data_IF_148246089600
#
_entry.id   IF_148246089600
#
_cell.length_a   1.000
_cell.length_b   1.000
_cell.length_c   1.000
_cell.angle_alpha   90.00
_cell.angle_beta   90.00
_cell.angle_gamma   90.00
#
_symmetry.space_group_name_H-M   'P 1'
#
loop_
_entity.id
_entity.type
_entity.pdbx_description
1 polymer ?
#
# COMPACT_ATOMS: atom_id res chain seq x y z
N UNK A 1 -12.31 1.03 -33.48
CA UNK A 1 -13.45 0.72 -31.97
C UNK A 1 -12.77 1.83 -31.00
N UNK A 2 -14.16 2.53 -30.71
CA UNK A 2 -14.28 4.02 -30.06
C UNK A 2 -13.99 3.44 -28.89
N UNK A 3 -12.96 3.99 -28.35
CA UNK A 3 -12.65 4.70 -27.05
C UNK A 3 -13.25 4.31 -25.93
N UNK A 4 -14.15 3.45 -25.31
CA UNK A 4 -15.30 3.72 -24.29
C UNK A 4 -14.41 4.67 -23.70
N UNK A 5 -15.23 5.68 -22.97
CA UNK A 5 -14.82 6.57 -22.37
C UNK A 5 -14.87 6.07 -20.74
N UNK A 6 -13.72 6.27 -19.86
CA UNK A 6 -13.68 5.33 -18.33
C UNK A 6 -14.92 6.13 -17.87
N UNK A 7 -15.92 5.59 -17.76
CA UNK A 7 -17.21 5.96 -16.67
C UNK A 7 -16.90 5.59 -15.25
N UNK A 8 -16.39 7.04 -15.04
CA UNK A 8 -15.76 7.39 -13.50
C UNK A 8 -16.84 7.76 -12.44
N UNK A 9 -17.48 7.06 -11.51
CA UNK A 9 -18.61 7.09 -10.96
C UNK A 9 -18.37 7.53 -9.96
N UNK A 10 -18.57 8.35 -9.33
CA UNK A 10 -18.32 9.09 -7.84
C UNK A 10 -19.29 8.51 -6.88
N UNK A 11 -18.31 7.96 -5.73
CA UNK A 11 -19.09 7.20 -4.86
C UNK A 11 -18.30 7.77 -3.24
N UNK A 12 -19.06 7.08 -2.22
CA UNK A 12 -19.03 7.43 -0.87
C UNK A 12 -18.96 5.82 -0.34
N UNK A 13 -17.75 5.56 0.49
CA UNK A 13 -17.36 4.41 1.60
C UNK A 13 -17.77 4.94 2.95
N UNK A 14 -18.27 3.99 3.76
CA UNK A 14 -18.44 4.25 5.00
C UNK A 14 -19.65 5.60 5.06
N UNK A 15 -20.56 5.62 4.56
CA UNK A 15 -21.96 6.37 4.65
C UNK A 15 -22.10 6.82 5.60
N UNK A 16 -22.63 5.51 6.34
CA UNK A 16 -23.24 5.51 7.75
C UNK A 16 -22.07 5.31 8.90
N UNK A 17 -20.80 5.57 8.55
CA UNK A 17 -19.71 5.86 9.50
C UNK A 17 -19.23 7.09 10.12
N UNK A 18 -18.44 7.31 10.77
CA UNK A 18 -17.86 8.48 11.32
C UNK A 18 -17.15 9.01 10.40
N UNK A 19 -16.64 8.40 9.31
CA UNK A 19 -15.39 9.20 8.46
C UNK A 19 -15.85 8.33 7.01
N UNK A 20 -17.40 9.10 6.34
CA UNK A 20 -17.19 9.08 5.24
C UNK A 20 -16.00 9.40 4.30
N UNK A 21 -15.62 8.24 3.01
CA UNK A 21 -14.66 8.94 2.53
C UNK A 21 -14.89 9.09 0.75
N UNK A 22 -14.91 9.65 -0.04
CA UNK A 22 -14.95 9.83 -1.26
C UNK A 22 -14.29 9.01 -2.16
N UNK A 23 -14.92 8.49 -2.69
CA UNK A 23 -13.73 7.51 -3.65
C UNK A 23 -14.12 7.62 -5.74
N UNK A 24 -13.89 6.80 -6.55
CA UNK A 24 -13.89 6.94 -7.72
C UNK A 24 -14.06 5.21 -7.92
N UNK A 25 -15.43 5.09 -8.38
CA UNK A 25 -15.46 3.44 -9.11
C UNK A 25 -15.46 3.94 -10.67
N UNK A 26 -14.51 3.35 -11.43
CA UNK A 26 -14.13 3.13 -13.13
C UNK A 26 -14.30 1.76 -13.18
N UNK A 27 -16.05 1.44 -13.58
CA UNK A 27 -16.41 0.49 -14.14
C UNK A 27 -16.93 0.40 -15.36
N UNK A 28 -16.56 -0.95 -16.27
CA UNK A 28 -16.77 -0.78 -17.69
C UNK A 28 -18.06 -0.58 -17.98
N UNK A 29 -19.26 -0.24 -18.85
CA UNK A 29 -20.50 -0.03 -19.43
C UNK A 29 -20.54 -1.16 -20.54
N UNK A 30 -21.03 -2.09 -20.08
CA UNK A 30 -21.55 -3.44 -20.63
C UNK A 30 -22.23 -4.26 -19.70
N UNK A 31 -23.59 -3.92 -20.34
CA UNK A 31 -24.75 -4.80 -19.98
C UNK A 31 -24.98 -6.18 -19.63
N UNK A 32 -24.34 -6.96 -20.29
CA UNK A 32 -24.36 -8.56 -20.21
C UNK A 32 -23.61 -9.29 -19.55
N UNK A 33 -22.57 -9.04 -18.28
CA UNK A 33 -21.45 -10.07 -17.48
C UNK A 33 -21.38 -9.26 -16.25
N UNK A 34 -21.40 -9.93 -15.50
CA UNK A 34 -20.30 -9.51 -14.03
C UNK A 34 -18.66 -9.10 -14.31
N UNK A 35 -18.05 -8.14 -13.55
CA UNK A 35 -16.87 -7.87 -13.84
C UNK A 35 -16.72 -8.06 -12.75
N UNK A 36 -14.92 -8.84 -13.11
CA UNK A 36 -13.90 -8.77 -11.70
C UNK A 36 -13.75 -7.57 -11.36
N UNK A 37 -13.22 -6.92 -9.84
CA UNK A 37 -13.50 -5.85 -9.29
C UNK A 37 -12.20 -5.73 -8.51
N UNK A 38 -11.34 -4.55 -8.19
CA UNK A 38 -9.92 -4.41 -7.51
C UNK A 38 -10.45 -3.24 -6.46
N UNK A 39 -9.97 -3.39 -5.19
CA UNK A 39 -9.88 -2.53 -4.20
C UNK A 39 -8.21 -1.73 -4.47
N UNK A 40 -7.79 -0.47 -4.51
CA UNK A 40 -6.79 -0.14 -4.46
C UNK A 40 -6.42 0.77 -2.84
N UNK A 41 -5.56 -0.30 -1.79
CA UNK A 41 -5.11 0.42 -0.36
C UNK A 41 -3.66 1.16 -0.53
N UNK A 42 -3.56 2.58 -0.03
CA UNK A 42 -2.22 3.34 -0.24
C UNK A 42 -0.80 2.57 0.22
N UNK A 43 -0.38 3.61 0.33
CA UNK A 43 1.04 3.41 1.33
C UNK A 43 0.89 4.26 2.35
N UNK A 44 2.08 4.37 2.82
CA UNK A 44 1.91 5.20 4.14
C UNK A 44 1.80 6.85 4.14
N UNK A 45 1.02 7.59 5.21
CA UNK A 45 0.55 8.93 4.92
C UNK A 45 -0.46 9.30 4.20
N UNK A 46 -0.69 10.54 4.44
CA UNK A 46 -1.68 10.85 3.84
C UNK A 46 -1.90 11.13 2.64
N UNK A 47 -3.16 10.71 1.94
CA UNK A 47 -2.89 10.46 0.58
C UNK A 47 -4.48 10.48 -0.43
N UNK A 48 -4.36 11.02 -1.74
CA UNK A 48 -6.04 11.41 -2.11
C UNK A 48 -6.09 9.86 -3.15
N UNK A 49 -7.61 9.59 -3.40
CA UNK A 49 -7.38 8.73 -4.11
C UNK A 49 -6.84 7.97 -5.46
N UNK A 50 -6.02 9.21 -6.32
CA UNK A 50 -5.23 8.69 -7.22
C UNK A 50 -3.81 8.44 -6.79
N UNK A 51 -3.37 8.14 -5.34
CA UNK A 51 -1.91 8.04 -4.88
C UNK A 51 -1.14 8.97 -5.18
N UNK A 52 -1.54 10.64 -4.91
CA UNK A 52 -0.79 11.52 -5.73
C UNK A 52 0.79 12.08 -4.67
N UNK A 53 1.52 11.54 -5.58
CA UNK A 53 3.28 11.82 -5.39
C UNK A 53 3.73 12.97 -6.24
N UNK A 54 3.69 14.17 -6.00
CA UNK A 54 4.55 15.33 -6.75
C UNK A 54 3.48 15.38 -8.15
N UNK A 55 4.08 14.89 -9.12
CA UNK A 55 3.65 15.15 -10.60
C UNK A 55 3.30 13.70 -11.24
N UNK A 56 3.00 12.95 -10.36
CA UNK A 56 2.87 11.07 -10.73
C UNK A 56 1.44 10.43 -9.83
N UNK A 57 0.86 9.86 -10.70
CA UNK A 57 -0.69 9.50 -9.72
C UNK A 57 -0.69 7.90 -10.44
N UNK A 58 -0.28 7.21 -9.06
CA UNK A 58 0.20 5.51 -9.62
C UNK A 58 -1.22 5.22 -9.52
N UNK A 59 -2.00 5.22 -8.79
CA UNK A 59 -3.23 4.77 -8.37
C UNK A 59 -4.44 4.96 -9.39
N UNK A 60 -4.41 6.52 -10.28
CA UNK A 60 -5.21 6.61 -11.52
C UNK A 60 -4.44 5.99 -12.71
N UNK A 61 -3.45 5.45 -13.05
CA UNK A 61 -2.71 5.08 -14.11
C UNK A 61 -3.10 3.47 -13.93
N UNK A 62 -3.05 3.20 -12.75
CA UNK A 62 -3.53 1.32 -12.41
C UNK A 62 -4.86 1.55 -12.83
N UNK A 63 -5.87 2.27 -12.35
CA UNK A 63 -7.37 2.26 -12.40
C UNK A 63 -7.81 1.85 -14.13
N UNK A 64 -6.92 3.14 -14.96
CA UNK A 64 -7.26 3.57 -16.15
C UNK A 64 -6.72 1.92 -17.20
N UNK A 65 -5.71 1.27 -17.03
CA UNK A 65 -4.98 0.62 -17.57
C UNK A 65 -5.71 -1.01 -17.03
N UNK A 66 -6.53 -1.18 -16.27
CA UNK A 66 -7.18 -2.04 -15.98
C UNK A 66 -8.45 -2.08 -15.99
N UNK A 67 -9.20 -0.97 -15.86
CA UNK A 67 -10.50 -0.74 -17.14
C UNK A 67 -10.78 -1.09 -18.57
N UNK A 68 -9.36 -0.47 -18.72
CA UNK A 68 -9.19 -0.89 -20.34
C UNK A 68 -9.60 -2.27 -20.78
N UNK A 69 -9.17 -3.04 -19.04
CA UNK A 69 -8.69 -5.06 -19.52
C UNK A 69 -10.13 -5.52 -18.95
N UNK A 70 -11.05 -4.20 -18.55
CA UNK A 70 -12.74 -5.03 -18.62
C UNK A 70 -12.89 -5.20 -16.93
N UNK A 71 -11.63 -4.72 -16.06
CA UNK A 71 -11.36 -4.75 -14.29
C UNK A 71 -12.01 -3.43 -14.37
N UNK A 72 -13.21 -3.62 -13.32
CA UNK A 72 -13.81 -2.80 -12.03
C UNK A 72 -12.94 -2.63 -11.32
N UNK A 73 -12.23 -1.27 -11.01
CA UNK A 73 -11.38 -0.72 -10.09
C UNK A 73 -12.16 0.32 -8.95
N UNK A 74 -11.90 0.47 -7.88
CA UNK A 74 -11.98 1.38 -6.65
C UNK A 74 -11.25 1.86 -6.10
N UNK A 75 -10.83 3.17 -6.32
CA UNK A 75 -9.84 3.97 -5.66
C UNK A 75 -10.73 4.80 -4.19
N UNK A 76 -9.90 5.34 -3.25
CA UNK A 76 -10.75 5.99 -2.13
C UNK A 76 -9.76 7.33 -1.71
N UNK A 77 -10.37 8.14 -1.37
CA UNK A 77 -9.90 9.29 -0.22
C UNK A 77 -8.99 8.73 0.92
N UNK A 78 -7.60 8.43 1.55
CA UNK A 78 -7.37 7.80 2.63
C UNK A 78 -7.82 8.84 3.59
N UNK A 79 -8.33 8.15 4.58
CA UNK A 79 -9.12 8.54 6.28
C UNK A 79 -8.00 9.64 6.91
N UNK A 80 -6.50 9.55 7.01
CA UNK A 80 -5.89 10.75 7.63
C UNK A 80 -5.64 11.57 6.03
N UNK A 81 -5.45 12.03 4.85
CA UNK A 81 -5.62 12.81 3.85
C UNK A 81 -6.82 13.62 3.98
N UNK A 82 -8.51 13.05 4.00
CA UNK A 82 -9.63 14.52 4.69
C UNK A 82 -9.70 14.66 5.91
N UNK A 83 -9.45 13.44 6.90
CA UNK A 83 -9.67 13.91 8.71
C UNK A 83 -8.68 13.66 9.44
N UNK A 84 -6.99 14.01 9.01
CA UNK A 84 -5.61 13.94 9.31
C UNK A 84 -5.77 15.24 10.45
N UNK A 85 -6.50 16.17 10.54
CA UNK A 85 -6.34 17.17 12.14
C UNK A 85 -7.35 16.57 13.06
N UNK A 86 -8.45 16.31 12.84
CA UNK A 86 -8.92 15.08 13.62
C UNK A 86 -8.70 14.03 14.16
N UNK A 87 -7.89 13.27 13.66
CA UNK A 87 -7.23 12.01 13.96
C UNK A 87 -5.45 11.90 14.67
N UNK A 88 -5.51 13.42 14.54
CA UNK A 88 -3.91 13.57 15.36
C UNK A 88 -3.74 13.91 16.49
N UNK A 89 -4.83 13.77 17.06
CA UNK A 89 -4.94 14.16 18.36
C UNK A 89 -5.28 12.36 19.33
N UNK A 90 -5.97 11.29 18.31
CA UNK A 90 -6.03 10.26 18.94
C UNK A 90 -5.07 9.22 19.17
N UNK A 91 -5.04 8.57 20.14
CA UNK A 91 -3.96 8.06 21.24
C UNK A 91 -3.93 6.72 20.66
N UNK A 92 -4.70 6.36 20.56
CA UNK A 92 -5.13 4.74 19.71
C UNK A 92 -5.19 4.68 18.80
N UNK A 93 -5.11 5.76 17.82
CA UNK A 93 -4.58 5.79 16.57
C UNK A 93 -3.55 4.53 15.71
N UNK A 94 -4.02 3.76 14.62
CA UNK A 94 -3.20 2.28 14.43
C UNK A 94 -3.76 2.24 13.16
N UNK A 95 -2.63 1.41 12.02
CA UNK A 95 -3.02 0.85 10.83
C UNK A 95 -4.66 0.05 10.69
N UNK A 96 -5.08 -0.26 11.85
CA UNK A 96 -6.75 -0.72 11.77
C UNK A 96 -7.36 0.30 11.26
N UNK A 97 -7.76 1.94 12.33
CA UNK A 97 -8.32 2.75 12.00
C UNK A 97 -7.85 3.97 10.65
N UNK A 98 -6.59 3.59 10.44
CA UNK A 98 -6.05 4.37 9.56
C UNK A 98 -6.61 3.72 7.96
N UNK A 99 -6.33 2.58 7.42
CA UNK A 99 -6.26 2.05 6.95
C UNK A 99 -7.38 0.76 5.92
N UNK A 100 -6.70 -0.65 7.73
CA UNK A 100 -7.89 -1.79 7.02
C UNK A 100 -9.55 -0.98 7.52
N UNK A 101 -10.08 -1.07 8.13
CA UNK A 101 -11.81 -0.48 8.12
C UNK A 101 -12.49 -0.06 6.90
N UNK A 102 -11.33 1.09 6.40
CA UNK A 102 -11.69 1.54 5.15
C UNK A 102 -11.48 0.80 3.92
N UNK A 103 -10.14 -0.03 4.20
CA UNK A 103 -10.09 -1.30 2.73
C UNK A 103 -11.48 -2.34 2.71
N UNK A 104 -12.05 -2.46 4.20
CA UNK A 104 -12.70 -3.77 4.03
C UNK A 104 -14.81 -2.67 3.60
N UNK A 105 -14.61 -1.31 4.40
CA UNK A 105 -15.66 -0.93 3.63
C UNK A 105 -15.84 -0.47 2.43
N UNK A 106 -14.66 -0.65 1.83
CA UNK A 106 -14.73 -0.63 -0.16
C UNK A 106 -14.94 -1.76 -0.39
N UNK A 107 -14.51 -2.99 0.38
CA UNK A 107 -14.52 -4.69 -0.77
C UNK A 107 -16.26 -4.40 -0.58
N UNK A 108 -17.01 -4.42 0.80
CA UNK A 108 -18.12 -4.52 0.90
C UNK A 108 -18.83 -3.52 -0.19
N UNK A 109 -18.44 -2.11 0.07
CA UNK A 109 -19.36 -1.45 -1.19
C UNK A 109 -19.31 -2.26 -2.69
N UNK A 110 -18.72 -2.76 -2.81
CA UNK A 110 -18.22 -3.74 -4.23
C UNK A 110 -18.95 -4.67 -3.77
N UNK A 111 -19.18 -5.63 -3.18
CA UNK A 111 -19.80 -6.64 -3.03
C UNK A 111 -21.43 -6.25 -3.51
N UNK A 112 -21.94 -5.15 -3.13
CA UNK A 112 -23.54 -4.88 -2.97
C UNK A 112 -23.44 -4.17 -4.39
N UNK A 113 -22.75 -3.92 -5.41
CA UNK A 113 -22.85 -3.76 -6.50
C UNK A 113 -23.12 -5.07 -7.15
N UNK A 114 -24.57 -4.77 -8.03
CA UNK A 114 -25.17 -5.86 -9.48
C UNK A 114 -23.93 -6.11 -10.23
N UNK A 115 -22.81 -5.07 -10.37
CA UNK A 115 -22.36 -5.37 -11.69
C UNK A 115 -20.78 -6.23 -11.70
N UNK A 116 -20.85 -5.96 -9.98
CA UNK A 116 -19.42 -6.83 -9.88
C UNK A 116 -20.04 -8.39 -9.51
N UNK A 117 -18.52 -9.07 -9.97
CA UNK A 117 -18.89 -10.49 -9.55
C UNK A 117 -18.34 -10.63 -8.36
N UNK A 118 -18.74 -10.82 -6.73
CA UNK A 118 -18.67 -10.65 -5.37
C UNK A 118 -17.67 -11.93 -5.47
N UNK A 119 -17.38 -12.76 -6.02
CA UNK A 119 -16.09 -14.22 -5.54
C UNK A 119 -15.06 -13.46 -6.65
N UNK A 120 -14.70 -12.47 -7.79
CA UNK A 120 -14.07 -12.21 -8.17
C UNK A 120 -13.22 -10.74 -7.75
N UNK A 121 -13.27 -10.60 -6.13
CA UNK A 121 -12.94 -9.19 -5.87
C UNK A 121 -11.65 -9.59 -5.41
N UNK A 122 -10.41 -8.13 -5.73
CA UNK A 122 -9.02 -8.81 -5.53
C UNK A 122 -8.63 -7.18 -4.28
N UNK A 123 -7.76 -7.51 -3.91
CA UNK A 123 -7.30 -6.47 -3.39
C UNK A 123 -5.56 -5.77 -4.13
N UNK A 124 -5.41 -4.72 -4.28
CA UNK A 124 -3.99 -4.36 -4.44
C UNK A 124 -3.76 -3.14 -3.70
N UNK A 125 -2.69 -4.10 -2.95
CA UNK A 125 -1.75 -3.01 -1.95
C UNK A 125 -0.37 -2.70 -2.18
N UNK A 126 -0.38 -1.02 -2.02
CA UNK A 126 1.22 -0.89 -2.70
C UNK A 126 2.16 -0.23 -0.98
N UNK A 127 3.00 -0.45 -1.35
CA UNK A 127 4.11 0.24 0.18
C UNK A 127 3.60 -0.51 1.41
N UNK A 128 3.12 0.32 2.41
CA UNK A 128 2.09 0.31 3.28
C UNK A 128 0.83 -0.13 3.40
N UNK A 129 -0.11 -0.44 2.54
CA UNK A 129 -1.38 -1.07 1.55
C UNK A 129 -0.92 -2.39 1.15
N UNK A 130 0.51 -2.77 0.56
CA UNK A 130 0.53 -3.93 0.50
C UNK A 130 1.46 -4.76 1.54
N UNK A 131 1.95 -4.25 2.76
CA UNK A 131 1.95 -5.34 3.90
C UNK A 131 0.95 -5.19 4.51
N UNK A 132 -0.12 -4.49 4.46
CA UNK A 132 -1.62 -4.51 5.18
C UNK A 132 -2.68 -5.73 4.41
N UNK A 133 -2.38 -5.96 3.33
CA UNK A 133 -3.42 -6.36 2.30
C UNK A 133 -3.52 -8.07 3.00
N UNK A 134 -2.74 -8.73 3.14
CA UNK A 134 -3.12 -10.15 3.93
C UNK A 134 -3.74 -9.85 5.10
N UNK A 135 -3.53 -8.93 6.14
CA UNK A 135 -4.47 -8.46 7.14
C UNK A 135 -5.80 -8.38 6.97
N UNK A 136 -5.84 -7.48 5.90
CA UNK A 136 -6.91 -6.74 5.54
C UNK A 136 -8.06 -7.55 4.92
N UNK A 137 -7.26 -8.61 4.45
CA UNK A 137 -7.86 -9.75 3.59
C UNK A 137 -8.72 -10.83 5.03
N UNK A 138 -7.75 -10.98 5.77
CA UNK A 138 -8.20 -12.00 6.92
C UNK A 138 -9.29 -11.30 7.93
N UNK A 139 -9.15 -10.16 8.34
CA UNK A 139 -10.34 -8.97 8.80
C UNK A 139 -11.20 -8.68 8.74
N UNK A 140 -11.87 -9.62 7.37
CA UNK A 140 -13.13 -9.34 6.57
C UNK A 140 -13.35 -8.95 5.28
N UNK A 141 -11.99 -8.53 4.68
CA UNK A 141 -11.67 -8.24 2.88
C UNK A 141 -12.03 -9.55 2.16
N UNK A 142 -11.72 -10.73 2.60
CA UNK A 142 -12.67 -12.02 2.12
C UNK A 142 -12.16 -11.97 0.48
N UNK A 143 -10.81 -11.43 -0.21
CA UNK A 143 -10.62 -11.37 -1.24
C UNK A 143 -10.38 -12.45 -1.96
N UNK A 144 -10.86 -12.36 -3.19
CA UNK A 144 -10.50 -13.79 -4.47
C UNK A 144 -8.47 -13.68 -4.23
N UNK A 145 -8.12 -13.18 -4.62
CA UNK A 145 -6.73 -12.56 -4.26
C UNK A 145 -6.20 -11.37 -3.76
N UNK A 146 -4.65 -11.66 -3.68
CA UNK A 146 -3.88 -10.60 -3.07
C UNK A 146 -2.77 -10.13 -4.01
N UNK A 147 -2.88 -9.09 -4.46
CA UNK A 147 -1.92 -8.34 -4.81
C UNK A 147 -1.05 -7.07 -4.34
N UNK A 148 0.55 -7.50 -4.23
CA UNK A 148 1.29 -6.60 -3.22
C UNK A 148 2.49 -5.66 -4.31
N UNK A 149 2.23 -4.58 -4.26
CA UNK A 149 2.88 -3.69 -4.66
C UNK A 149 4.15 -3.38 -4.17
N UNK A 150 5.48 -3.40 -3.81
CA UNK A 150 6.34 -2.63 -3.33
C UNK A 150 6.34 -3.02 -1.69
N UNK A 151 5.72 -3.97 -1.24
CA UNK A 151 5.47 -4.49 0.09
C UNK A 151 6.73 -5.02 0.66
N UNK A 152 6.45 -5.65 1.96
CA UNK A 152 7.76 -5.64 2.82
C UNK A 152 7.25 -7.02 3.65
N UNK A 153 7.81 -8.35 4.06
CA UNK A 153 7.35 -9.13 5.10
C UNK A 153 7.68 -8.63 6.38
N UNK A 154 8.56 -8.01 6.74
CA UNK A 154 9.05 -7.01 7.51
C UNK A 154 8.68 -6.10 8.32
N UNK A 155 9.07 -5.52 9.82
CA UNK A 155 7.99 -4.84 10.35
C UNK A 155 8.28 -3.27 9.79
N UNK A 156 7.24 -2.72 10.00
CA UNK A 156 7.74 -1.42 9.44
C UNK A 156 9.04 -0.36 10.09
N UNK A 157 9.35 -0.62 11.29
CA UNK A 157 10.20 0.30 12.28
C UNK A 157 11.38 -0.59 10.89
N UNK A 158 11.48 -1.49 11.24
CA UNK A 158 13.21 -1.93 10.10
C UNK A 158 12.88 -1.33 9.22
N UNK A 159 11.89 -1.24 8.20
CA UNK A 159 11.95 -0.47 6.84
C UNK A 159 12.65 0.35 6.85
N UNK A 160 12.04 1.49 7.94
CA UNK A 160 12.46 3.02 8.68
C UNK A 160 14.06 3.07 8.52
N UNK A 161 14.35 2.12 9.71
CA UNK A 161 15.43 2.00 10.49
C UNK A 161 16.35 2.00 8.65
N UNK A 162 16.30 0.86 7.41
CA UNK A 162 17.02 1.18 6.65
C UNK A 162 17.03 2.06 5.98
N UNK A 163 15.83 3.11 5.81
CA UNK A 163 15.48 3.97 5.08
C UNK A 163 16.88 5.08 5.59
N UNK A 164 16.63 5.23 6.47
CA UNK A 164 17.50 5.98 7.60
C UNK A 164 18.72 5.95 7.32
N UNK A 165 19.09 4.72 7.29
CA UNK A 165 20.39 3.95 7.19
C UNK A 165 21.44 4.80 5.57
N UNK A 166 20.61 4.62 4.47
CA UNK A 166 20.62 4.88 2.97
C UNK A 166 21.02 6.13 3.02
N UNK A 167 20.04 6.92 3.95
CA UNK A 167 20.15 8.62 3.80
C UNK A 167 21.29 8.88 4.59
N UNK A 168 21.91 8.04 5.64
CA UNK A 168 23.28 8.68 6.39
C UNK A 168 24.45 8.28 5.32
N UNK A 169 24.12 6.90 4.32
CA UNK A 169 25.52 6.66 3.67
C UNK A 169 25.44 7.40 2.46
N UNK A 170 24.37 8.35 2.18
CA UNK A 170 24.36 9.37 1.24
C UNK A 170 24.68 11.25 1.61
N UNK A 171 24.70 11.24 2.72
CA UNK A 171 25.06 12.54 3.41
C UNK A 171 26.70 12.66 3.95
N UNK A 172 27.03 14.13 3.82
CA UNK A 172 28.54 14.21 4.08
C UNK A 172 28.55 13.96 5.43
N UNK A 173 30.44 14.29 5.77
CA UNK A 173 30.74 13.99 6.98
C UNK A 173 29.98 14.73 8.49
N UNK A 174 29.91 15.98 8.04
CA UNK A 174 29.10 16.61 8.80
C UNK A 174 27.65 16.13 9.41
N UNK A 175 26.79 16.10 8.31
CA UNK A 175 25.89 15.83 8.50
C UNK A 175 25.59 14.29 9.06
N UNK A 176 26.36 13.56 9.01
CA UNK A 176 26.35 12.57 9.32
C UNK A 176 26.48 12.45 10.36
N UNK A 177 27.36 13.31 11.24
CA UNK A 177 27.30 13.30 12.90
C UNK A 177 25.81 14.06 13.58
N UNK A 178 25.20 14.59 13.35
CA UNK A 178 24.11 15.54 13.39
C UNK A 178 22.84 14.26 13.25
N UNK A 179 23.02 13.51 11.96
CA UNK A 179 21.87 12.54 11.31
C UNK A 179 21.83 11.62 12.44
N UNK A 180 23.26 10.92 12.99
CA UNK A 180 23.35 9.80 13.80
C UNK A 180 22.67 9.92 15.13
N UNK A 181 23.03 10.90 15.73
CA UNK A 181 22.24 11.45 17.31
C UNK A 181 20.90 11.16 17.10
N UNK A 182 20.48 11.87 15.79
CA UNK A 182 18.89 11.56 16.14
C UNK A 182 18.40 10.05 15.31
N UNK A 183 19.26 9.36 14.70
CA UNK A 183 19.05 8.43 14.01
C UNK A 183 18.67 6.91 15.49
N UNK A 184 20.04 7.76 15.89
CA UNK A 184 20.00 6.76 17.55
C UNK A 184 19.06 6.97 18.76
N UNK A 185 18.31 8.00 18.69
CA UNK A 185 16.96 8.35 19.83
C UNK A 185 16.35 7.02 18.90
N UNK A 186 15.71 7.22 17.18
CA UNK A 186 14.67 6.70 16.88
C UNK A 186 15.07 5.33 17.22
N UNK A 187 16.48 4.89 16.76
CA UNK A 187 16.32 3.32 17.26
C UNK A 187 15.89 2.87 18.53
N UNK A 188 16.06 4.22 19.56
CA UNK A 188 16.26 3.49 21.41
C UNK A 188 14.42 3.39 21.05
N UNK A 189 14.14 4.56 20.89
CA UNK A 189 12.40 4.77 21.07
C UNK A 189 12.19 2.70 20.33
N UNK A 190 12.76 2.64 18.96
CA UNK A 190 11.71 1.34 18.70
C UNK A 190 12.36 0.21 19.12
N UNK A 191 13.24 -0.04 19.61
CA UNK A 191 14.05 -1.11 21.03
C UNK A 191 13.00 -1.19 21.91
N UNK A 192 12.51 -0.51 22.30
CA UNK A 192 11.77 -0.21 23.44
C UNK A 192 10.05 -0.78 23.44
N UNK A 193 9.74 -0.32 22.06
CA UNK A 193 8.53 -0.65 21.34
C UNK A 193 7.32 -1.86 22.50
N UNK A 194 7.99 -2.81 21.99
CA UNK A 194 7.76 -4.04 22.30
C UNK A 194 7.36 -4.35 24.22
N UNK A 195 8.49 -3.44 24.95
CA UNK A 195 8.02 -3.79 26.01
C UNK A 195 7.47 -2.64 26.90
N UNK A 196 6.87 -1.37 25.84
CA UNK A 196 6.14 -1.24 26.64
C UNK A 196 4.05 -1.68 26.91
N UNK A 197 3.60 -1.06 27.65
CA UNK A 197 1.93 -1.86 27.77
C UNK A 197 1.30 -1.10 26.51
N UNK A 198 0.37 -1.16 26.62
CA UNK A 198 -0.46 -0.22 25.03
C UNK A 198 -0.71 0.85 26.05
N UNK A 199 -0.83 1.41 27.20
CA UNK A 199 -1.06 3.01 27.28
C UNK A 199 -0.25 3.60 27.20
N UNK A 200 1.23 3.07 27.36
CA UNK A 200 2.21 3.42 27.93
C UNK A 200 2.81 3.65 26.03
N UNK A 201 2.69 2.98 25.39
CA UNK A 201 2.76 3.36 23.98
C UNK A 201 1.89 4.17 23.63
N UNK A 202 0.57 4.16 24.16
CA UNK A 202 -0.36 5.60 22.94
C UNK A 202 0.28 6.96 23.98
N UNK A 203 0.40 7.02 24.74
CA UNK A 203 1.41 7.93 24.84
C UNK A 203 3.00 8.48 24.68
N UNK A 204 3.64 7.30 24.57
CA UNK A 204 4.73 7.81 24.15
C UNK A 204 5.04 8.03 22.19
N UNK A 205 5.49 9.39 21.73
CA UNK A 205 6.04 9.66 20.50
C UNK A 205 6.54 9.49 20.24
N UNK A 206 7.01 8.39 18.87
CA UNK A 206 8.22 7.94 18.45
C UNK A 206 8.26 8.89 17.34
N UNK A 207 7.54 9.33 16.06
CA UNK A 207 7.58 10.46 15.04
C UNK A 207 7.00 11.76 15.71
N UNK A 208 7.83 12.73 15.37
CA UNK A 208 7.28 13.83 15.92
C UNK A 208 6.73 14.18 16.91
N UNK A 209 5.17 14.87 16.85
CA UNK A 209 4.39 14.38 17.92
C UNK A 209 2.88 14.00 17.40
N UNK A 210 3.34 13.28 16.37
CA UNK A 210 1.95 13.08 15.60
C UNK A 210 2.13 11.16 15.70
N UNK A 211 2.89 10.69 15.28
CA UNK A 211 2.71 9.03 15.22
C UNK A 211 3.35 8.55 16.72
N UNK A 212 2.68 7.91 17.18
CA UNK A 212 3.08 7.41 18.81
C UNK A 212 3.37 5.98 18.57
N UNK A 213 3.78 4.92 19.78
CA UNK A 213 4.36 4.12 19.49
C UNK A 213 3.59 2.89 19.50
N UNK A 214 2.64 3.18 19.93
CA UNK A 214 1.34 2.27 19.71
C UNK A 214 0.96 2.06 18.17
N UNK A 215 1.47 2.84 17.09
CA UNK A 215 1.01 2.63 15.82
C UNK A 215 2.21 1.50 15.66
N UNK A 216 3.16 1.10 15.59
CA UNK A 216 4.09 0.36 15.29
C UNK A 216 3.98 -0.58 16.29
N UNK A 217 3.97 -0.60 17.32
CA UNK A 217 3.69 -1.94 18.57
C UNK A 217 2.11 -2.89 17.62
N UNK A 218 1.28 -2.00 17.43
CA UNK A 218 -0.06 -3.01 16.92
C UNK A 218 0.39 -3.77 15.59
N UNK A 219 1.06 -2.77 14.99
CA UNK A 219 1.41 -2.95 13.25
C UNK A 219 2.40 -4.27 13.27
N UNK A 220 3.38 -3.73 14.27
CA UNK A 220 4.54 -5.08 14.23
C UNK A 220 3.97 -6.38 15.34
N UNK A 221 2.85 -6.25 15.76
CA UNK A 221 2.09 -7.52 16.89
C UNK A 221 1.53 -8.57 15.79
N UNK A 222 0.96 -7.92 14.18
CA UNK A 222 -0.14 -8.68 13.29
C UNK A 222 1.05 -8.40 12.36
N UNK A 223 2.12 -9.44 11.76
CA UNK A 223 2.72 -8.99 10.94
C UNK A 223 2.64 -10.06 9.63
N UNK A 224 2.54 -9.46 8.36
CA UNK A 224 2.06 -9.60 7.09
C UNK A 224 2.23 -11.45 6.67
N UNK A 225 3.88 -11.99 7.05
CA UNK A 225 3.86 -13.11 6.80
C UNK A 225 3.20 -14.34 7.63
N UNK A 226 2.74 -13.56 9.04
CA UNK A 226 1.86 -14.70 10.02
C UNK A 226 0.44 -15.17 8.91
N UNK A 227 -0.31 -14.01 8.21
CA UNK A 227 -1.60 -14.37 7.55
C UNK A 227 -0.65 -14.76 6.10
N UNK A 228 -0.02 -14.25 5.25
CA UNK A 228 0.43 -15.18 3.77
C UNK A 228 1.02 -16.37 4.31
N UNK A 229 1.56 -17.15 5.23
CA UNK A 229 1.58 -18.47 5.38
C UNK A 229 0.69 -19.45 5.70
N UNK A 230 -0.63 -18.91 6.23
CA UNK A 230 -2.10 -19.41 6.34
C UNK A 230 -2.87 -19.37 5.20
N UNK A 231 -2.45 -18.32 4.34
CA UNK A 231 -3.31 -18.20 3.03
C UNK A 231 -3.29 -18.98 1.87
N UNK A 232 -4.63 -19.77 1.52
CA UNK A 232 -4.10 -20.86 0.09
C UNK A 232 -5.15 -20.32 -1.27
N UNK A 233 -5.44 -18.71 -1.34
CA UNK A 233 -5.52 -18.06 -2.05
C UNK A 233 -4.54 -17.49 -2.70
N UNK A 234 -4.56 -17.04 -3.79
CA UNK A 234 -3.62 -16.77 -4.87
C UNK A 234 -2.91 -15.52 -4.68
N UNK A 235 -1.53 -15.10 -4.66
CA UNK A 235 -1.09 -14.09 -4.14
C UNK A 235 0.11 -13.62 -5.33
N UNK A 236 0.23 -12.42 -5.42
CA UNK A 236 1.01 -12.05 -6.77
C UNK A 236 1.60 -10.71 -6.39
N UNK A 237 3.26 -11.04 -5.86
CA UNK A 237 4.32 -9.91 -5.28
C UNK A 237 4.76 -9.44 -6.37
N UNK A 238 4.79 -8.01 -6.49
CA UNK A 238 5.25 -7.27 -7.67
C UNK A 238 6.32 -6.20 -7.12
N UNK A 239 7.76 -5.77 -7.14
CA UNK A 239 8.42 -5.17 -7.10
C UNK A 239 9.17 -4.74 -8.30
N UNK A 240 9.85 -3.21 -8.10
CA UNK A 240 10.40 -2.63 -8.58
C UNK A 240 12.30 -2.66 -8.48
N UNK A 241 13.12 -3.35 -9.41
CA UNK A 241 14.43 -3.57 -9.03
C UNK A 241 15.26 -2.08 -8.75
N UNK A 242 14.86 -0.74 -9.43
CA UNK A 242 15.39 0.10 -8.64
C UNK A 242 14.33 1.33 -7.32
N UNK A 243 13.94 -0.05 -6.85
CA UNK A 243 12.71 0.87 -5.85
C UNK A 243 14.27 1.18 -4.67
N UNK A 244 13.92 2.53 -4.13
CA UNK A 244 15.03 3.45 -3.42
C UNK A 244 14.45 3.30 -2.05
N UNK A 245 12.84 2.97 -1.98
CA UNK A 245 12.08 3.07 -0.29
C UNK A 245 11.88 1.91 0.50
N UNK A 246 12.21 0.13 -0.37
CA UNK A 246 11.71 -1.00 0.10
C UNK A 246 12.99 -1.92 -1.14
N UNK A 247 13.79 -2.35 0.22
CA UNK A 247 14.99 -3.45 -0.54
C UNK A 247 14.39 -4.09 -1.53
N UNK A 248 14.71 -4.61 -2.28
CA UNK A 248 14.35 -5.89 -2.71
C UNK A 248 15.45 -7.36 -2.20
N UNK A 249 16.68 -6.76 -2.09
CA UNK A 249 17.28 -8.32 -1.73
C UNK A 249 16.76 -8.12 0.08
N UNK A 250 16.09 -7.09 1.13
CA UNK A 250 15.76 -7.49 1.97
C UNK A 250 14.56 -7.60 2.40
N UNK A 251 13.36 -7.12 1.08
CA UNK A 251 12.41 -7.28 1.07
C UNK A 251 11.50 -8.61 0.40
N UNK A 252 11.87 -7.77 -0.92
CA UNK A 252 11.59 -9.07 -2.45
C UNK A 252 11.98 -9.99 -2.27
N UNK A 253 13.26 -10.17 -1.88
CA UNK A 253 14.17 -11.92 -1.64
C UNK A 253 13.48 -12.61 -0.53
N UNK A 254 13.17 -11.82 0.38
CA UNK A 254 12.46 -11.85 2.06
C UNK A 254 11.05 -12.42 1.82
N UNK A 255 10.40 -12.12 1.20
CA UNK A 255 8.77 -12.57 0.49
C UNK A 255 9.38 -14.02 -0.14
N UNK A 256 10.47 -14.28 -1.26
CA UNK A 256 10.77 -15.40 -1.85
C UNK A 256 11.38 -15.95 -1.00
N UNK A 257 12.09 -15.86 -0.01
CA UNK A 257 12.88 -16.92 1.09
C UNK A 257 11.46 -17.87 1.40
N UNK A 258 10.28 -17.12 2.29
CA UNK A 258 9.64 -17.26 3.04
C UNK A 258 8.49 -18.22 2.29
N UNK A 259 8.06 -17.69 1.16
CA UNK A 259 6.91 -18.29 0.41
C UNK A 259 6.69 -18.41 -1.02
N UNK A 260 8.31 -18.86 -1.26
CA UNK A 260 9.01 -19.18 -2.48
C UNK A 260 8.41 -20.86 -3.10
N UNK A 261 7.71 -21.47 -1.85
CA UNK A 261 7.50 -23.12 -2.13
C UNK A 261 6.02 -23.37 -2.16
N UNK A 262 5.50 -22.22 -1.41
CA UNK A 262 3.85 -22.14 -2.31
C UNK A 262 3.78 -21.51 -3.60
N UNK A 263 3.06 -22.70 -3.93
CA UNK A 263 2.25 -22.85 -5.21
C UNK A 263 1.09 -22.02 -5.69
N UNK A 264 0.52 -21.31 -4.44
CA UNK A 264 -0.29 -20.03 -5.34
C UNK A 264 0.40 -18.48 -5.18
N UNK A 265 1.74 -18.49 -4.96
CA UNK A 265 2.58 -17.26 -4.89
C UNK A 265 3.18 -17.35 -6.22
N UNK A 266 3.23 -16.16 -6.41
CA UNK A 266 3.76 -15.33 -8.34
C UNK A 266 4.10 -14.67 -7.62
N UNK A 267 5.46 -14.51 -8.28
CA UNK A 267 6.50 -13.33 -7.77
C UNK A 267 7.15 -12.61 -8.95
N UNK A 268 7.08 -11.58 -9.27
CA UNK A 268 7.76 -10.65 -10.15
C UNK A 268 8.37 -9.40 -10.22
N UNK A 269 9.78 -9.01 -10.22
CA UNK A 269 10.59 -8.02 -10.30
C UNK A 269 10.94 -7.58 -11.72
N UNK A 270 10.60 -6.24 -11.50
CA UNK A 270 10.83 -4.87 -12.88
C UNK A 270 12.06 -4.53 -13.11
N UNK A 271 12.80 -4.84 -13.59
CA UNK A 271 13.80 -4.28 -14.27
C UNK A 271 13.82 -2.62 -13.96
N UNK A 272 14.71 -1.97 -13.99
CA UNK A 272 14.80 -0.35 -14.21
C UNK A 272 13.53 0.55 -13.31
N UNK A 273 12.44 0.23 -12.55
CA UNK A 273 11.07 0.48 -12.29
C UNK A 273 11.50 0.73 -10.63
N UNK A 274 10.90 1.58 -10.09
CA UNK A 274 11.35 2.23 -8.57
C UNK A 274 9.75 2.18 -7.91
N UNK A 275 10.17 2.37 -6.52
CA UNK A 275 8.83 2.21 -5.94
C UNK A 275 7.08 2.78 -6.43
N UNK A 276 7.08 3.35 -7.54
CA UNK A 276 5.81 3.57 -8.08
C UNK A 276 5.46 2.89 -9.36
N UNK A 277 6.33 1.84 -9.62
CA UNK A 277 6.37 1.11 -10.63
C UNK A 277 6.47 1.75 -11.88
N UNK A 278 7.35 3.01 -12.16
CA UNK A 278 7.42 3.89 -12.87
C UNK A 278 9.51 4.02 -13.27
N UNK A 279 9.91 3.88 -14.44
CA UNK A 279 10.94 4.75 -14.96
C UNK A 279 11.66 4.79 -13.97
N UNK A 280 12.97 4.43 -13.22
CA UNK A 280 13.52 5.05 -12.37
C UNK A 280 15.00 6.33 -13.21
N UNK A 281 15.04 7.37 -12.57
CA UNK A 281 15.03 8.42 -12.86
C UNK A 281 16.62 8.83 -12.30
N UNK A 282 16.55 8.88 -11.27
CA UNK A 282 17.49 9.04 -10.23
C UNK A 282 18.48 7.85 -9.11
N UNK A 283 16.68 6.94 -8.92
CA UNK A 283 17.16 5.70 -7.86
C UNK A 283 18.10 6.50 -6.77
N UNK A 284 18.07 6.90 -6.08
CA UNK A 284 18.20 7.65 -4.74
C UNK A 284 17.36 7.83 -4.00
N UNK A 285 17.02 8.02 -2.40
CA UNK A 285 16.29 8.39 -1.03
C UNK A 285 16.10 9.72 -1.36
N UNK A 286 17.77 10.59 -1.57
CA UNK A 286 18.18 11.70 -1.24
C UNK A 286 17.18 12.80 -2.16
N UNK A 287 16.67 11.95 -3.53
CA UNK A 287 16.45 13.05 -4.57
C UNK A 287 14.84 12.24 -5.21
N UNK A 288 14.16 11.22 -4.18
CA UNK A 288 12.65 11.01 -4.09
C UNK A 288 11.64 12.17 -4.60
N UNK A 289 12.17 13.27 -3.74
CA UNK A 289 11.70 14.54 -4.53
C UNK A 289 11.58 14.66 -5.64
N UNK A 290 12.62 14.86 -6.53
CA UNK A 290 13.10 15.18 -7.69
C UNK A 290 12.38 14.12 -8.81
N UNK A 291 12.60 12.91 -8.13
CA UNK A 291 12.15 11.51 -8.87
C UNK A 291 10.59 12.19 -9.41
N UNK A 292 9.87 11.73 -8.37
CA UNK A 292 8.29 12.18 -8.45
C UNK A 292 7.65 13.64 -8.66
N UNK A 293 8.93 14.33 -9.53
CA UNK A 293 8.59 15.72 -9.92
C UNK A 293 8.69 14.91 -11.35
N UNK A 294 9.13 14.51 -12.06
CA UNK A 294 9.40 14.09 -13.56
C UNK A 294 8.30 13.40 -13.71
N UNK A 295 7.53 14.36 -14.68
CA UNK A 295 5.54 13.28 -14.95
C UNK A 295 5.72 12.08 -15.62
N UNK A 296 5.51 10.78 -15.17
CA UNK A 296 5.85 9.50 -15.13
C UNK A 296 4.41 8.73 -15.18
N UNK A 297 4.11 7.65 -16.04
CA UNK A 297 3.06 6.68 -15.74
C UNK A 297 3.67 5.14 -15.32
N UNK A 298 2.90 4.84 -14.74
CA UNK A 298 2.98 3.12 -14.37
C UNK A 298 3.50 2.09 -15.65
N UNK A 299 4.30 1.32 -15.76
CA UNK A 299 4.68 0.99 -16.49
C UNK A 299 3.69 0.03 -16.89
N UNK A 300 3.23 0.18 -18.18
CA UNK A 300 2.37 -0.89 -18.96
C UNK A 300 2.18 -2.13 -18.82
N UNK A 301 3.71 -2.88 -18.41
CA UNK A 301 3.75 -4.07 -18.28
C UNK A 301 3.56 -4.52 -16.87
N UNK A 302 3.40 -3.58 -16.30
CA UNK A 302 2.92 -4.17 -14.77
C UNK A 302 1.71 -4.04 -14.90
N UNK A 303 0.69 -3.08 -15.00
CA UNK A 303 -0.42 -3.03 -15.49
C UNK A 303 -1.37 -4.30 -16.64
N UNK A 304 -0.61 -4.72 -17.36
CA UNK A 304 -0.71 -5.92 -18.39
C UNK A 304 -0.62 -7.21 -17.33
N UNK A 305 0.64 -7.34 -16.41
CA UNK A 305 0.91 -8.35 -15.54
C UNK A 305 -0.36 -8.95 -14.40
N UNK A 306 -0.70 -7.65 -13.86
CA UNK A 306 -1.49 -7.69 -13.06
C UNK A 306 -3.39 -7.92 -13.41
N UNK A 307 -3.62 -7.77 -14.85
CA UNK A 307 -4.41 -7.52 -15.54
C UNK A 307 -4.59 -9.25 -16.01
N UNK A 308 -3.91 -9.88 -16.37
CA UNK A 308 -3.63 -11.12 -16.71
C UNK A 308 -3.60 -12.04 -15.70
N UNK A 309 -2.91 -11.60 -14.19
CA UNK A 309 -3.09 -12.57 -13.72
C UNK A 309 -4.45 -12.79 -12.79
N UNK A 310 -5.24 -11.31 -12.37
CA UNK A 310 -6.70 -11.22 -12.17
C UNK A 310 -7.99 -12.31 -12.65
N UNK A 311 -7.30 -11.95 -14.36
CA UNK A 311 -7.84 -12.79 -15.09
C UNK A 311 -8.10 -14.13 -15.44
N UNK A 312 -7.06 -14.45 -15.11
CA UNK A 312 -6.65 -16.15 -15.04
C UNK A 312 -6.99 -16.82 -13.65
N UNK A 313 -6.95 -16.04 -12.60
CA UNK A 313 -7.99 -16.60 -10.93
C UNK A 313 -9.21 -16.30 -11.38
#
# INVERSE_FOLDING_TARGET
>A
MEVNAVADEKIVIGSDTKYPLNGILSIPNESNRLFPAVVLVHGSGPSNMDEKIGNIYPFKDIAEGLFEKGIAVLRYDKRTFVYGKEMKNSPGLSVKEETIEDAILAADYLRKDSRIDSNKIFIIGHSLGGMLAPRIDAEGGNFAGIIILGGSPRRLEEIMMDQNDNVLNSLNKFLKIIARKQIAKLSSKFNNLYHLSDEEAKATFVIGKHVNAYYFKEMGEHQAIEYLTALDKPIFILHGEKDFHVSVEKDFNGYKHLLGDKPNVTFKLYPNLNHAFMPSVYGEILKAKKEYKVAQHVDKQVIHDISDWILSV
#
